data_IF_497541697184
#
_entry.id   IF_497541697184
#
_cell.length_a   1.000
_cell.length_b   1.000
_cell.length_c   1.000
_cell.angle_alpha   90.00
_cell.angle_beta   90.00
_cell.angle_gamma   90.00
#
_symmetry.space_group_name_H-M   'P 1'
#
loop_
_entity.id
_entity.type
_entity.pdbx_description
1 polymer ?
#
# COMPACT_ATOMS: atom_id res chain seq x y z
N UNK A 1 29.88 -11.60 14.55
CA UNK A 1 29.73 -12.58 13.33
C UNK A 1 28.68 -12.80 12.96
N UNK A 2 28.30 -13.97 13.86
CA UNK A 2 26.90 -15.03 13.08
C UNK A 2 25.68 -13.93 13.45
N UNK A 3 25.62 -13.39 14.70
CA UNK A 3 24.14 -12.19 15.28
C UNK A 3 24.36 -11.32 13.65
N UNK A 4 25.44 -10.62 13.68
CA UNK A 4 25.57 -9.40 12.50
C UNK A 4 24.95 -10.39 11.26
N UNK A 5 25.33 -11.41 10.73
CA UNK A 5 24.91 -11.93 9.45
C UNK A 5 23.50 -12.50 9.25
N UNK A 6 22.78 -12.45 10.90
CA UNK A 6 21.44 -13.03 11.03
C UNK A 6 20.45 -11.87 11.30
N UNK A 7 21.09 -10.45 11.38
CA UNK A 7 20.46 -9.39 11.52
C UNK A 7 20.23 -9.21 9.67
N UNK A 8 21.27 -9.33 8.94
CA UNK A 8 21.26 -8.63 7.94
C UNK A 8 20.45 -9.44 6.93
N UNK A 9 20.21 -11.08 6.80
CA UNK A 9 19.43 -11.75 6.12
C UNK A 9 17.75 -11.60 6.59
N UNK A 10 17.94 -11.23 8.27
CA UNK A 10 16.52 -10.69 8.69
C UNK A 10 16.17 -9.19 7.68
N UNK A 11 16.50 -8.90 7.77
CA UNK A 11 16.21 -7.24 7.35
C UNK A 11 15.91 -7.52 5.83
N UNK A 12 16.71 -7.84 5.14
CA UNK A 12 16.60 -8.52 3.86
C UNK A 12 15.79 -8.75 3.07
N UNK A 13 14.89 -9.86 3.90
CA UNK A 13 14.20 -10.72 3.90
C UNK A 13 12.57 -10.38 4.40
N UNK A 14 12.90 -9.14 5.32
CA UNK A 14 11.64 -8.38 5.75
C UNK A 14 11.47 -7.06 4.75
N UNK A 15 12.38 -6.41 4.40
CA UNK A 15 12.63 -5.14 3.05
C UNK A 15 11.89 -5.92 1.79
N UNK A 16 12.18 -7.65 1.37
CA UNK A 16 11.95 -8.13 0.45
C UNK A 16 10.28 -8.29 0.20
N UNK A 17 9.94 -8.72 1.31
CA UNK A 17 8.49 -9.48 1.80
C UNK A 17 7.64 -8.06 2.11
N UNK A 18 7.93 -6.62 2.62
CA UNK A 18 7.12 -5.85 2.79
C UNK A 18 6.85 -5.00 1.07
N UNK A 19 8.01 -4.94 0.35
CA UNK A 19 8.25 -4.18 -1.21
C UNK A 19 7.20 -5.07 -2.18
N UNK A 20 7.42 -6.83 -1.98
CA UNK A 20 7.21 -7.34 -2.82
C UNK A 20 5.89 -7.83 -2.52
N UNK A 21 5.16 -7.71 -1.38
CA UNK A 21 3.67 -8.09 -0.66
C UNK A 21 2.82 -6.79 -1.34
N UNK A 22 3.47 -5.86 -0.89
CA UNK A 22 2.54 -4.37 -1.37
C UNK A 22 2.54 -4.28 -2.80
N UNK A 23 3.55 -4.39 -3.99
CA UNK A 23 3.67 -4.52 -5.25
C UNK A 23 3.11 -5.72 -5.76
N UNK A 24 2.64 -7.12 -5.36
CA UNK A 24 1.86 -7.92 -5.19
C UNK A 24 0.00 -7.52 -5.56
N UNK A 25 -0.02 -6.94 -3.82
CA UNK A 25 -1.71 -6.38 -3.82
C UNK A 25 -1.84 -5.56 -4.88
N UNK A 26 -0.71 -4.16 -4.96
CA UNK A 26 -0.92 -2.71 -5.89
C UNK A 26 -1.31 -3.51 -7.25
N UNK A 27 -1.03 -4.36 -7.58
CA UNK A 27 -1.07 -5.20 -8.97
C UNK A 27 -2.44 -5.56 -9.15
N UNK A 28 -2.81 -6.82 -7.69
CA UNK A 28 -4.01 -7.41 -7.65
C UNK A 28 -5.17 -6.15 -8.11
N UNK A 29 -4.95 -4.78 -6.94
CA UNK A 29 -6.37 -4.09 -7.13
C UNK A 29 -5.93 -3.65 -8.43
N UNK A 30 -4.96 -3.03 -9.17
CA UNK A 30 -5.05 -3.05 -10.56
C UNK A 30 -5.56 -3.58 -11.45
N UNK A 31 -5.75 -4.88 -11.61
CA UNK A 31 -6.37 -6.05 -11.89
C UNK A 31 -7.77 -6.15 -11.64
N UNK A 32 -8.02 -5.78 -10.78
CA UNK A 32 -9.35 -6.05 -10.11
C UNK A 32 -10.59 -4.39 -10.84
N UNK A 33 -9.30 -3.59 -11.15
CA UNK A 33 -10.26 -2.10 -11.97
C UNK A 33 -9.98 -1.49 -10.38
N UNK A 34 -9.83 -1.75 -9.01
CA UNK A 34 -10.23 -0.82 -8.07
C UNK A 34 -8.96 -0.27 -7.52
N UNK A 35 -7.90 0.26 -8.43
CA UNK A 35 -6.45 1.10 -8.80
C UNK A 35 -5.92 1.33 -10.16
N UNK A 36 -6.16 2.32 -10.50
CA UNK A 36 -5.80 3.86 -9.61
C UNK A 36 -7.63 3.80 -9.63
N UNK A 37 -8.59 3.96 -7.71
CA UNK A 37 -9.30 4.19 -7.71
C UNK A 37 -9.91 5.53 -8.62
N UNK A 38 -11.24 5.54 -8.79
CA UNK A 38 -11.76 6.28 -10.11
C UNK A 38 -11.91 7.36 -9.17
N UNK A 39 -11.92 8.99 -9.90
CA UNK A 39 -12.19 9.85 -9.24
C UNK A 39 -13.77 10.02 -7.70
N UNK A 40 -14.54 9.20 -8.51
CA UNK A 40 -15.81 9.02 -7.30
C UNK A 40 -15.34 8.23 -6.04
N UNK A 41 -14.43 7.25 -6.27
CA UNK A 41 -14.13 6.26 -5.31
C UNK A 41 -13.32 7.29 -4.48
N UNK A 42 -12.52 8.28 -4.95
CA UNK A 42 -11.43 8.98 -4.18
C UNK A 42 -12.32 10.74 -3.77
N UNK A 43 -13.55 10.67 -4.15
CA UNK A 43 -14.16 11.55 -3.77
C UNK A 43 -15.57 10.96 -2.24
N UNK A 44 -15.27 9.96 -2.82
CA UNK A 44 -16.30 9.38 -1.69
C UNK A 44 -15.08 8.50 -0.27
N UNK A 45 -13.99 8.09 -0.32
CA UNK A 45 -12.86 8.19 0.79
C UNK A 45 -12.61 9.37 1.17
N UNK A 46 -12.76 10.60 0.68
CA UNK A 46 -12.06 11.67 1.05
C UNK A 46 -13.59 12.42 2.24
N UNK A 47 -15.16 11.88 1.38
CA UNK A 47 -15.64 12.29 2.58
C UNK A 47 -15.96 11.69 3.75
N UNK A 48 -15.92 10.14 3.17
CA UNK A 48 -15.89 9.66 4.72
C UNK A 48 -14.66 9.59 5.91
N UNK A 49 -13.66 9.96 5.37
CA UNK A 49 -12.53 11.03 6.23
C UNK A 49 -12.58 12.48 6.74
N UNK A 50 -13.61 13.11 6.38
CA UNK A 50 -14.03 14.28 6.55
C UNK A 50 -12.95 15.38 5.70
N UNK A 51 -12.47 14.85 4.79
CA UNK A 51 -11.16 15.56 3.88
C UNK A 51 -12.06 16.60 2.89
N UNK A 52 -13.16 16.00 2.34
CA UNK A 52 -13.72 16.77 1.30
C UNK A 52 -14.87 16.67 2.00
N UNK A 53 -15.43 18.13 2.29
CA UNK A 53 -16.91 18.59 2.50
C UNK A 53 -17.77 19.30 1.46
N UNK A 54 -18.88 19.54 1.49
CA UNK A 54 -19.45 19.85 0.26
C UNK A 54 -20.07 21.15 0.55
N UNK A 55 -19.60 21.85 1.79
CA UNK A 55 -19.83 23.25 2.13
C UNK A 55 -18.66 24.57 1.60
N UNK A 56 -18.23 24.76 0.52
CA UNK A 56 -17.36 25.26 0.19
C UNK A 56 -17.38 25.58 -0.93
#
# INVERSE_FOLDING_TARGET
MKQVFGVFTFLLGLIIGLIGGAALLAYAYQAAGLYPPDDATIKFIARERGWLRDDV
#
